data_IF_479448475970
#
_entry.id   IF_479448475970
#
_cell.length_a   1.000
_cell.length_b   1.000
_cell.length_c   1.000
_cell.angle_alpha   90.00
_cell.angle_beta   90.00
_cell.angle_gamma   90.00
#
_symmetry.space_group_name_H-M   'P 1'
#
loop_
_entity.id
_entity.type
_entity.pdbx_description
1 polymer ?
#
# COMPACT_ATOMS: atom_id res chain seq x y z
N UNK A 1 19.63 14.49 -47.33
CA UNK A 1 20.81 14.32 -46.60
C UNK A 1 20.34 14.39 -44.93
N UNK A 2 20.34 13.04 -44.08
CA UNK A 2 19.90 13.01 -42.66
C UNK A 2 21.76 12.59 -42.25
N UNK A 3 21.74 13.94 -41.25
CA UNK A 3 22.58 13.57 -40.16
C UNK A 3 22.30 13.14 -39.13
N UNK A 4 22.63 11.23 -39.27
CA UNK A 4 23.08 10.79 -38.04
C UNK A 4 23.79 11.27 -36.35
N UNK A 5 22.73 11.44 -35.79
CA UNK A 5 23.51 12.00 -34.71
C UNK A 5 23.17 10.60 -33.61
N UNK A 6 24.44 9.76 -33.45
CA UNK A 6 24.12 8.52 -32.48
C UNK A 6 24.30 9.41 -30.97
N UNK A 7 23.42 8.25 -30.02
CA UNK A 7 23.09 8.13 -28.93
C UNK A 7 24.62 7.49 -28.52
N UNK A 8 25.60 7.84 -27.70
CA UNK A 8 26.74 6.97 -27.35
C UNK A 8 26.61 7.18 -25.32
N UNK A 9 25.60 5.73 -25.09
CA UNK A 9 25.40 5.23 -23.52
C UNK A 9 27.12 5.16 -22.94
N UNK A 10 27.76 5.60 -22.37
CA UNK A 10 28.56 6.23 -21.65
C UNK A 10 28.62 5.25 -20.07
N UNK A 11 28.55 3.78 -20.07
CA UNK A 11 28.57 2.90 -18.92
C UNK A 11 29.63 2.73 -18.39
N UNK A 12 30.05 3.63 -17.34
CA UNK A 12 31.38 3.08 -16.80
C UNK A 12 31.21 2.20 -16.09
N UNK A 13 31.74 1.08 -16.11
CA UNK A 13 31.63 -0.27 -15.54
C UNK A 13 32.81 0.07 -14.64
N UNK A 14 31.84 0.77 -12.91
CA UNK A 14 33.27 -0.20 -11.97
C UNK A 14 32.94 -1.39 -11.60
N UNK A 15 33.92 -2.54 -11.44
CA UNK A 15 33.74 -3.26 -10.64
C UNK A 15 33.38 -3.36 -8.84
N UNK A 16 32.42 -3.75 -8.84
CA UNK A 16 31.77 -4.12 -7.39
C UNK A 16 33.19 -5.26 -7.13
N UNK A 17 33.76 -4.84 -5.89
CA UNK A 17 34.69 -6.31 -5.26
C UNK A 17 33.91 -6.42 -4.28
N UNK A 18 33.02 -7.04 -4.73
CA UNK A 18 31.97 -8.23 -3.08
C UNK A 18 33.64 -8.27 -2.08
N UNK A 19 33.37 -7.93 -0.64
CA UNK A 19 34.44 -8.37 -0.15
C UNK A 19 33.17 -9.53 0.69
N UNK A 20 33.44 -10.93 0.79
CA UNK A 20 32.79 -11.65 1.35
C UNK A 20 33.26 -11.70 2.97
N UNK A 21 32.40 -11.09 3.93
CA UNK A 21 31.89 -11.28 5.01
C UNK A 21 31.00 -10.41 5.55
N UNK A 22 29.54 -11.38 6.03
CA UNK A 22 28.40 -10.65 6.62
C UNK A 22 28.70 -9.67 8.37
N UNK A 23 29.27 -9.21 8.04
CA UNK A 23 29.14 -8.13 9.30
C UNK A 23 28.84 -7.04 9.24
N UNK A 24 28.46 -6.24 9.96
CA UNK A 24 28.00 -4.74 10.65
C UNK A 24 29.08 -4.25 10.76
N UNK A 25 29.73 -2.74 9.72
CA UNK A 25 30.75 -1.91 9.86
C UNK A 25 30.07 -1.18 11.21
N UNK A 26 30.51 -1.34 12.35
CA UNK A 26 30.31 -1.01 13.81
C UNK A 26 31.78 -0.51 13.81
N UNK A 27 32.23 0.18 13.01
CA UNK A 27 33.68 1.42 12.98
C UNK A 27 33.12 2.20 13.87
N UNK A 28 33.79 2.33 15.22
CA UNK A 28 33.96 3.24 16.15
C UNK A 28 35.18 4.03 15.89
N UNK A 29 34.79 4.81 14.96
CA UNK A 29 35.26 6.60 14.89
C UNK A 29 34.63 7.32 16.17
N UNK A 30 35.21 7.54 17.20
CA UNK A 30 35.02 8.68 18.10
C UNK A 30 34.64 9.84 17.56
N UNK A 31 33.73 10.22 17.00
CA UNK A 31 33.83 11.60 16.33
C UNK A 31 32.24 12.39 17.08
N UNK A 32 32.53 13.07 17.30
CA UNK A 32 31.77 14.54 17.52
C UNK A 32 30.93 14.66 16.71
N UNK A 33 29.44 13.99 16.53
CA UNK A 33 28.35 14.66 16.15
C UNK A 33 28.43 15.85 15.88
N UNK A 34 28.52 16.64 14.75
CA UNK A 34 28.56 18.22 14.05
C UNK A 34 26.93 18.91 14.04
N UNK A 35 26.96 20.54 14.46
CA UNK A 35 25.30 20.78 14.76
C UNK A 35 25.35 21.15 13.30
N UNK A 36 24.47 21.49 12.60
CA UNK A 36 24.09 22.15 11.40
C UNK A 36 24.69 23.78 11.36
N UNK A 37 24.61 24.46 12.52
CA UNK A 37 25.02 25.52 12.41
C UNK A 37 26.84 25.40 12.24
N UNK A 38 27.43 24.35 12.85
CA UNK A 38 28.78 24.28 12.25
C UNK A 38 28.75 23.86 11.18
N UNK A 39 28.15 23.07 10.61
CA UNK A 39 27.90 22.71 8.84
C UNK A 39 27.81 23.54 8.28
N UNK A 40 27.03 24.51 8.46
CA UNK A 40 26.78 26.30 8.02
C UNK A 40 28.24 26.79 7.10
N UNK A 41 28.99 26.99 8.62
CA UNK A 41 30.00 27.62 8.70
C UNK A 41 31.42 26.91 7.97
N UNK A 42 31.13 25.70 7.72
CA UNK A 42 32.58 24.91 7.53
C UNK A 42 33.43 25.72 6.36
N UNK A 43 34.89 25.86 6.86
CA UNK A 43 35.62 26.13 5.80
C UNK A 43 36.51 25.16 5.16
N UNK A 44 36.22 24.67 3.53
CA UNK A 44 37.13 24.21 3.34
C UNK A 44 38.35 23.93 3.18
N UNK A 45 38.92 24.87 2.93
CA UNK A 45 40.55 25.32 3.37
C UNK A 45 41.14 24.76 4.65
N UNK A 46 40.23 24.82 5.60
CA UNK A 46 41.11 23.86 6.84
C UNK A 46 41.11 22.95 7.05
N UNK A 47 42.67 23.01 7.78
CA UNK A 47 43.66 21.74 7.38
C UNK A 47 42.79 20.35 8.03
N UNK A 48 41.66 20.59 9.28
CA UNK A 48 40.63 19.78 10.42
C UNK A 48 39.69 19.82 9.10
N UNK A 49 39.25 20.05 8.36
CA UNK A 49 37.80 19.75 7.12
C UNK A 49 38.47 18.92 6.28
N UNK A 50 39.81 19.02 5.48
CA UNK A 50 40.03 18.37 4.73
C UNK A 50 40.67 16.52 5.04
N UNK A 51 40.85 16.89 6.61
CA UNK A 51 41.34 15.36 7.14
C UNK A 51 39.60 14.72 7.14
N UNK A 52 38.48 15.28 7.48
CA UNK A 52 37.66 14.56 7.58
C UNK A 52 37.02 14.23 6.26
N UNK A 53 37.30 15.17 4.76
CA UNK A 53 36.75 14.78 4.00
C UNK A 53 37.66 14.04 3.15
N UNK A 54 39.07 13.53 3.70
CA UNK A 54 39.73 12.24 3.47
C UNK A 54 39.38 11.19 4.02
N UNK A 55 39.36 11.26 5.27
CA UNK A 55 37.98 10.26 5.95
C UNK A 55 37.11 9.53 5.46
N UNK A 56 36.03 10.46 5.11
CA UNK A 56 34.63 10.00 4.19
C UNK A 56 35.17 9.60 3.24
N UNK A 57 35.60 9.42 2.49
CA UNK A 57 35.97 9.35 1.13
C UNK A 57 36.76 7.86 1.29
N UNK A 58 37.49 7.28 1.84
CA UNK A 58 37.96 6.51 2.63
C UNK A 58 36.97 5.77 2.96
N UNK A 59 36.13 5.95 3.65
CA UNK A 59 35.10 4.84 4.85
C UNK A 59 33.89 4.40 3.33
N UNK A 60 33.51 5.68 3.05
CA UNK A 60 31.95 5.75 1.71
C UNK A 60 32.49 5.56 0.06
N UNK A 61 33.92 5.67 0.02
CA UNK A 61 34.40 5.80 -1.80
C UNK A 61 32.99 6.65 -2.17
N UNK A 62 32.85 8.21 -1.81
CA UNK A 62 31.72 9.12 -2.29
C UNK A 62 32.72 10.13 -1.73
N UNK A 63 32.95 11.35 -2.90
CA UNK A 63 33.44 12.50 -2.89
C UNK A 63 32.70 13.22 -1.53
N UNK A 64 33.17 14.14 -0.91
CA UNK A 64 33.16 14.81 -0.01
C UNK A 64 32.62 16.16 -0.51
N UNK A 65 33.06 16.31 -1.47
CA UNK A 65 33.21 17.77 -2.24
C UNK A 65 32.63 17.59 -3.47
N UNK A 66 31.43 18.14 -4.03
CA UNK A 66 31.28 17.77 -6.19
C UNK A 66 31.27 19.36 -6.55
N UNK A 67 31.89 19.31 -7.39
CA UNK A 67 31.72 20.98 -8.42
C UNK A 67 31.90 22.11 -7.38
N UNK A 68 33.07 22.45 -6.44
CA UNK A 68 33.30 23.21 -5.46
C UNK A 68 32.49 23.34 -4.28
N UNK A 69 31.59 22.03 -3.84
CA UNK A 69 30.35 22.62 -2.94
C UNK A 69 29.96 21.55 -2.39
N UNK A 70 30.75 21.30 -0.93
CA UNK A 70 30.14 20.22 0.19
C UNK A 70 28.90 19.41 0.03
N UNK A 71 29.16 18.16 -0.26
CA UNK A 71 27.92 17.22 -0.61
C UNK A 71 26.95 16.61 0.78
N UNK A 72 25.73 16.57 0.56
CA UNK A 72 25.04 16.12 1.40
C UNK A 72 25.61 15.39 1.97
N UNK A 73 26.01 14.26 1.21
CA UNK A 73 26.66 12.88 1.75
C UNK A 73 27.25 13.36 2.89
N UNK A 74 28.35 13.78 2.85
CA UNK A 74 29.90 14.29 3.74
C UNK A 74 28.69 15.05 4.74
N UNK A 75 27.62 16.07 4.81
CA UNK A 75 27.38 16.90 5.86
C UNK A 75 26.41 15.88 6.60
N UNK A 76 25.83 14.80 6.18
CA UNK A 76 24.89 13.75 7.29
C UNK A 76 25.79 13.13 8.11
N UNK A 77 27.06 12.25 7.10
CA UNK A 77 28.47 11.94 7.79
C UNK A 77 29.04 12.56 8.85
N UNK A 78 28.69 13.27 9.02
CA UNK A 78 29.46 14.74 9.79
C UNK A 78 28.34 14.80 11.13
N UNK A 79 27.15 14.63 10.93
CA UNK A 79 26.23 14.41 12.17
C UNK A 79 26.11 13.04 12.72
N UNK A 80 26.76 12.29 12.09
CA UNK A 80 26.65 10.68 12.78
C UNK A 80 25.25 10.02 11.98
N UNK A 81 24.65 10.33 10.83
CA UNK A 81 23.74 9.87 10.04
C UNK A 81 24.66 8.26 9.83
N UNK A 82 23.17 7.56 9.68
CA UNK A 82 23.61 6.23 9.29
C UNK A 82 23.24 6.82 7.65
N UNK A 83 24.07 6.45 6.66
CA UNK A 83 24.49 6.71 5.13
C UNK A 83 24.16 5.31 4.50
N UNK A 84 22.65 5.21 3.86
CA UNK A 84 21.85 4.47 3.21
C UNK A 84 22.30 4.20 2.10
N UNK A 85 22.93 3.64 1.43
CA UNK A 85 23.72 3.78 -0.13
C UNK A 85 21.84 3.71 -0.88
N UNK A 86 21.52 4.46 -2.08
CA UNK A 86 20.80 4.62 -2.62
C UNK A 86 21.72 5.18 -4.02
N UNK A 87 21.86 3.49 -5.00
CA UNK A 87 22.58 4.16 -6.32
C UNK A 87 21.38 4.54 -7.29
N UNK A 88 21.29 5.94 -7.04
CA UNK A 88 20.60 7.07 -8.00
C UNK A 88 21.49 6.60 -9.19
N UNK A 89 20.90 6.10 -9.68
CA UNK A 89 21.89 6.32 -11.46
C UNK A 89 21.33 8.15 -12.16
N UNK A 90 22.08 8.98 -11.95
CA UNK A 90 22.18 9.97 -13.10
C UNK A 90 21.63 10.32 -14.55
N UNK A 91 20.26 10.15 -15.02
CA UNK A 91 20.39 10.65 -16.54
C UNK A 91 21.09 11.72 -16.78
N UNK A 92 21.70 12.22 -16.86
CA UNK A 92 22.21 13.25 -17.45
C UNK A 92 21.87 14.11 -19.19
N UNK A 93 21.12 14.46 -19.73
CA UNK A 93 20.47 14.70 -20.71
C UNK A 93 21.66 16.29 -21.04
N UNK A 94 21.80 15.88 -22.33
CA UNK A 94 22.60 16.98 -22.99
C UNK A 94 21.83 18.19 -23.91
N UNK A 95 21.45 19.41 -23.29
CA UNK A 95 20.53 20.02 -23.83
C UNK A 95 21.56 21.03 -24.81
N UNK A 96 20.80 21.88 -25.99
CA UNK A 96 21.65 23.13 -26.85
C UNK A 96 22.11 24.15 -25.57
N UNK A 97 22.62 25.09 -25.93
CA UNK A 97 23.20 26.45 -25.41
C UNK A 97 21.88 27.16 -25.10
N UNK A 98 20.72 27.83 -26.36
CA UNK A 98 19.92 27.98 -26.27
C UNK A 98 18.57 27.69 -25.19
N UNK A 99 18.69 26.43 -25.37
CA UNK A 99 17.74 25.81 -24.47
C UNK A 99 17.56 25.81 -22.81
N UNK A 100 19.45 25.30 -22.82
CA UNK A 100 19.45 26.17 -21.59
C UNK A 100 19.59 27.19 -21.14
N UNK A 101 19.73 28.69 -21.83
CA UNK A 101 19.60 29.82 -21.52
C UNK A 101 18.19 30.41 -21.22
N UNK A 102 17.29 29.61 -21.91
CA UNK A 102 15.55 29.49 -22.01
C UNK A 102 14.91 29.03 -20.87
N UNK A 103 15.71 28.04 -20.68
CA UNK A 103 15.35 27.60 -18.84
C UNK A 103 15.83 28.11 -17.65
N UNK A 104 17.05 28.57 -17.76
CA UNK A 104 17.25 29.62 -17.11
C UNK A 104 16.61 31.04 -16.94
N UNK A 105 16.47 31.35 -17.95
CA UNK A 105 15.38 32.52 -18.06
C UNK A 105 14.10 32.59 -17.22
N UNK A 106 13.22 31.18 -17.62
CA UNK A 106 12.44 30.24 -17.10
C UNK A 106 12.29 30.64 -15.55
N UNK A 107 13.38 30.14 -14.83
CA UNK A 107 13.27 29.64 -13.82
C UNK A 107 13.56 31.05 -12.90
N UNK A 108 14.11 32.25 -13.78
CA UNK A 108 14.37 33.25 -12.75
C UNK A 108 12.94 34.45 -12.72
N UNK A 109 12.24 33.90 -14.09
CA UNK A 109 10.84 33.91 -14.09
C UNK A 109 9.61 33.60 -13.34
N UNK A 110 10.23 32.38 -12.86
CA UNK A 110 8.96 31.77 -12.18
C UNK A 110 9.37 30.92 -10.79
N UNK A 111 8.73 30.50 -9.25
CA UNK A 111 9.56 29.89 -8.57
C UNK A 111 10.25 28.74 -8.09
N UNK A 112 10.49 28.20 -9.79
CA UNK A 112 10.20 26.88 -9.31
C UNK A 112 11.89 26.53 -9.60
N UNK A 113 12.53 25.88 -8.31
CA UNK A 113 14.14 25.84 -7.72
C UNK A 113 14.76 24.47 -8.86
N UNK A 114 13.49 23.52 -9.70
CA UNK A 114 14.62 22.54 -10.56
C UNK A 114 13.09 22.08 -11.21
N UNK A 115 13.57 21.66 -12.58
CA UNK A 115 13.02 21.03 -13.37
C UNK A 115 11.97 19.80 -12.71
N UNK A 116 12.61 19.01 -11.92
CA UNK A 116 11.63 17.92 -11.11
C UNK A 116 10.90 18.87 -10.04
N UNK A 117 11.07 19.61 -9.54
CA UNK A 117 10.01 20.79 -8.85
C UNK A 117 9.06 21.29 -9.62
N UNK A 118 9.16 21.54 -11.06
CA UNK A 118 8.27 21.65 -12.20
C UNK A 118 7.00 20.75 -12.32
N UNK A 119 7.84 19.42 -12.52
CA UNK A 119 7.11 18.44 -13.30
C UNK A 119 6.48 18.00 -12.22
N UNK A 120 7.09 17.79 -10.72
CA UNK A 120 5.66 17.35 -9.16
C UNK A 120 4.76 18.04 -9.47
N UNK A 121 5.09 19.65 -9.60
CA UNK A 121 3.80 20.32 -9.44
C UNK A 121 2.85 20.07 -10.77
N UNK A 122 3.31 19.98 -11.88
CA UNK A 122 2.30 20.10 -12.84
C UNK A 122 1.97 18.38 -12.97
N UNK A 123 3.08 17.52 -11.97
CA UNK A 123 2.25 15.92 -12.26
C UNK A 123 0.84 16.15 -10.97
N UNK A 124 1.23 16.98 -9.86
CA UNK A 124 0.30 16.70 -8.86
C UNK A 124 -1.01 17.68 -9.09
N UNK A 125 -0.99 18.94 -10.18
CA UNK A 125 -1.87 19.63 -10.57
C UNK A 125 -2.96 18.57 -11.85
N UNK A 126 -1.90 17.66 -12.42
CA UNK A 126 -2.83 17.21 -13.23
C UNK A 126 -3.51 15.89 -12.79
N UNK A 127 -2.89 15.74 -11.38
CA UNK A 127 -3.81 14.37 -10.70
C UNK A 127 -4.85 14.88 -9.78
N UNK A 128 -5.00 16.60 -9.59
CA UNK A 128 -6.27 17.01 -8.75
C UNK A 128 -6.97 16.96 -9.73
N UNK A 129 -6.71 18.21 -11.25
CA UNK A 129 -7.86 18.09 -12.17
C UNK A 129 -8.23 16.95 -12.67
N UNK A 130 -7.91 15.79 -12.31
CA UNK A 130 -7.82 14.22 -12.91
C UNK A 130 -8.81 13.87 -11.49
N UNK A 131 -8.30 13.68 -10.76
CA UNK A 131 -9.13 13.37 -9.38
C UNK A 131 -10.97 14.04 -9.17
N UNK A 132 -11.04 15.16 -9.93
CA UNK A 132 -12.23 15.48 -9.67
C UNK A 132 -12.87 15.31 -11.21
N UNK A 133 -12.16 15.26 -12.20
CA UNK A 133 -13.12 14.71 -13.46
C UNK A 133 -13.26 13.15 -13.61
N UNK A 134 -12.33 12.34 -12.62
CA UNK A 134 -12.73 11.00 -13.11
C UNK A 134 -13.91 10.58 -11.79
N UNK A 135 -13.87 11.43 -10.85
CA UNK A 135 -14.62 12.11 -9.36
C UNK A 135 -15.95 11.73 -9.79
N UNK A 136 -16.26 12.77 -10.80
CA UNK A 136 -18.03 13.04 -10.93
C UNK A 136 -17.97 12.17 -12.10
N UNK A 137 -16.98 12.03 -13.17
CA UNK A 137 -17.27 10.81 -14.47
C UNK A 137 -17.86 9.86 -14.11
N UNK A 138 -17.03 9.01 -13.23
CA UNK A 138 -17.24 7.78 -12.74
C UNK A 138 -18.40 7.44 -11.38
N UNK A 139 -18.56 9.07 -11.03
CA UNK A 139 -20.39 8.87 -10.08
C UNK A 139 -21.13 8.56 -10.38
N UNK A 140 -21.36 9.10 -11.68
CA UNK A 140 -22.43 9.49 -12.95
C UNK A 140 -22.90 7.96 -13.57
N UNK A 141 -21.70 7.50 -14.28
CA UNK A 141 -21.73 6.08 -14.55
C UNK A 141 -22.71 5.22 -13.47
N UNK A 142 -23.48 4.46 -14.06
CA UNK A 142 -24.31 3.27 -13.32
C UNK A 142 -23.44 1.78 -13.25
N UNK A 143 -24.11 1.32 -11.65
CA UNK A 143 -23.11 0.06 -11.25
C UNK A 143 -22.48 -0.48 -12.24
N UNK A 144 -23.72 -1.01 -13.00
CA UNK A 144 -23.65 -1.96 -13.97
C UNK A 144 -22.59 -1.73 -15.34
N UNK A 145 -22.21 -0.40 -15.77
CA UNK A 145 -21.28 0.12 -16.73
C UNK A 145 -19.77 0.03 -15.66
N UNK A 146 -19.82 0.48 -14.68
CA UNK A 146 -18.19 0.26 -13.66
C UNK A 146 -17.85 -1.09 -13.52
N UNK A 147 -19.05 -1.67 -13.21
CA UNK A 147 -18.85 -3.69 -13.54
C UNK A 147 -18.38 -4.07 -14.66
N UNK A 148 -18.92 -3.77 -15.72
CA UNK A 148 -18.44 -4.03 -17.09
C UNK A 148 -16.91 -3.83 -17.18
N UNK A 149 -17.38 -2.53 -16.98
CA UNK A 149 -15.44 -2.28 -17.14
C UNK A 149 -14.43 -3.14 -16.16
N UNK A 150 -14.70 -2.95 -14.97
CA UNK A 150 -13.61 -3.90 -14.49
C UNK A 150 -13.22 -5.30 -14.53
N UNK A 151 -14.61 -6.02 -14.94
CA UNK A 151 -14.86 -7.16 -15.66
C UNK A 151 -13.54 -7.28 -16.96
N UNK A 152 -14.23 -6.18 -17.78
CA UNK A 152 -13.43 -6.35 -18.89
C UNK A 152 -11.88 -5.61 -19.00
N UNK A 153 -11.09 -5.03 -17.74
CA UNK A 153 -9.96 -5.00 -17.48
C UNK A 153 -9.33 -6.12 -16.89
N UNK A 154 -9.90 -6.58 -16.19
CA UNK A 154 -9.65 -7.76 -15.05
C UNK A 154 -9.59 -9.49 -15.85
N UNK A 155 -9.99 -9.06 -16.68
CA UNK A 155 -10.09 -10.33 -17.86
C UNK A 155 -8.69 -10.41 -18.72
N UNK A 156 -7.98 -9.80 -19.15
CA UNK A 156 -7.18 -9.30 -19.69
C UNK A 156 -5.66 -9.33 -18.93
N UNK A 157 -6.14 -9.34 -18.13
CA UNK A 157 -4.81 -9.19 -16.56
C UNK A 157 -4.72 -10.36 -15.78
N UNK A 158 -5.95 -11.49 -15.68
CA UNK A 158 -5.88 -12.58 -15.30
C UNK A 158 -5.28 -13.42 -16.53
N UNK A 159 -5.25 -13.07 -17.76
CA UNK A 159 -4.73 -13.26 -18.80
C UNK A 159 -3.11 -13.44 -18.08
N UNK A 160 -2.62 -12.11 -18.34
CA UNK A 160 -1.43 -11.72 -18.50
C UNK A 160 -1.06 -12.71 -16.96
N UNK A 161 -1.45 -12.31 -15.78
CA UNK A 161 -1.02 -12.81 -14.83
C UNK A 161 -0.64 -14.54 -14.58
N UNK A 162 -1.69 -15.40 -15.41
CA UNK A 162 -1.67 -16.98 -15.71
C UNK A 162 -0.64 -17.24 -16.44
N UNK A 163 -0.59 -16.35 -18.01
CA UNK A 163 0.84 -16.79 -18.58
C UNK A 163 2.07 -16.32 -18.04
N UNK A 164 2.38 -15.21 -17.18
CA UNK A 164 3.65 -15.38 -16.40
C UNK A 164 3.69 -15.90 -15.46
N UNK A 165 2.78 -16.52 -14.72
CA UNK A 165 2.71 -17.54 -13.90
C UNK A 165 3.37 -18.95 -14.10
N UNK A 166 2.59 -19.14 -15.35
CA UNK A 166 2.83 -20.51 -15.85
C UNK A 166 4.25 -20.58 -16.72
N UNK A 167 4.89 -19.62 -17.21
CA UNK A 167 6.09 -19.19 -17.59
C UNK A 167 7.12 -19.50 -16.32
N UNK A 168 7.09 -18.79 -15.59
CA UNK A 168 8.07 -19.02 -14.28
C UNK A 168 7.77 -20.48 -13.88
N UNK A 169 6.52 -20.60 -13.39
CA UNK A 169 6.14 -22.46 -12.60
C UNK A 169 7.06 -23.63 -13.40
N UNK A 170 6.82 -23.33 -15.28
CA UNK A 170 6.96 -24.62 -16.07
C UNK A 170 8.59 -24.49 -16.89
N UNK A 171 9.08 -23.10 -16.85
CA UNK A 171 9.88 -22.62 -17.39
C UNK A 171 11.27 -22.20 -17.19
N UNK A 172 11.39 -22.06 -15.95
CA UNK A 172 12.19 -20.90 -15.02
C UNK A 172 13.89 -21.61 -14.85
N UNK A 173 13.86 -23.11 -16.32
CA UNK A 173 15.00 -23.66 -15.53
C UNK A 173 15.66 -23.57 -16.99
N UNK A 174 14.68 -23.43 -18.13
CA UNK A 174 14.95 -22.99 -19.24
C UNK A 174 15.13 -21.61 -19.69
N UNK A 175 14.62 -21.00 -19.27
CA UNK A 175 14.81 -19.07 -19.47
C UNK A 175 15.53 -18.82 -18.98
N UNK A 176 16.63 -17.54 -19.17
CA UNK A 176 17.64 -16.73 -18.98
C UNK A 176 17.17 -15.84 -17.94
N UNK A 177 18.00 -15.13 -17.52
CA UNK A 177 18.23 -14.68 -16.17
C UNK A 177 17.28 -13.38 -16.51
N UNK A 178 17.99 -12.86 -17.38
CA UNK A 178 17.14 -11.81 -17.69
C UNK A 178 15.58 -11.42 -18.14
N UNK A 179 15.15 -12.93 -19.28
CA UNK A 179 13.92 -13.04 -19.36
C UNK A 179 12.77 -13.60 -17.89
N UNK A 180 13.41 -14.02 -17.38
CA UNK A 180 13.14 -14.31 -15.89
C UNK A 180 12.78 -13.53 -15.05
N UNK A 181 13.71 -12.67 -15.02
CA UNK A 181 13.24 -11.19 -14.47
C UNK A 181 12.29 -10.31 -14.71
N UNK A 182 12.27 -10.36 -16.24
CA UNK A 182 10.90 -9.90 -17.25
C UNK A 182 9.82 -10.55 -16.66
N UNK A 183 9.63 -11.59 -17.01
CA UNK A 183 8.45 -12.22 -16.59
C UNK A 183 7.61 -11.97 -15.28
N UNK A 184 8.69 -12.35 -14.75
CA UNK A 184 8.45 -11.86 -12.91
C UNK A 184 7.82 -10.33 -12.83
N UNK A 185 8.81 -9.59 -12.85
CA UNK A 185 8.20 -8.04 -13.54
C UNK A 185 6.80 -7.74 -14.09
N UNK A 186 6.29 -8.35 -15.07
CA UNK A 186 5.33 -8.58 -15.38
C UNK A 186 4.36 -8.81 -14.30
N UNK A 187 4.87 -10.10 -13.91
CA UNK A 187 3.79 -10.64 -12.59
C UNK A 187 3.21 -9.73 -11.52
N UNK A 188 4.43 -8.78 -11.06
CA UNK A 188 4.25 -8.45 -10.12
C UNK A 188 3.45 -7.15 -10.20
N UNK A 189 3.65 -6.46 -11.13
CA UNK A 189 2.90 -5.46 -11.72
C UNK A 189 1.78 -5.56 -12.26
N UNK A 190 1.52 -7.07 -13.04
CA UNK A 190 -0.07 -7.05 -12.83
C UNK A 190 -1.07 -7.36 -11.56
N UNK A 191 -0.14 -7.70 -10.76
CA UNK A 191 -0.72 -8.16 -9.44
C UNK A 191 -1.14 -6.54 -8.57
N UNK A 192 -0.43 -5.85 -8.89
CA UNK A 192 0.11 -4.39 -8.42
C UNK A 192 -1.31 -3.63 -8.99
N UNK A 193 -1.56 -3.78 -10.33
CA UNK A 193 -2.52 -3.14 -11.30
C UNK A 193 -3.70 -3.57 -10.82
N UNK A 194 -3.88 -4.96 -10.61
CA UNK A 194 -5.10 -5.88 -10.15
C UNK A 194 -5.55 -4.82 -9.22
N UNK A 195 -5.08 -4.66 -7.79
CA UNK A 195 -5.33 -4.28 -6.94
C UNK A 195 -5.70 -2.65 -6.74
N UNK A 196 -4.97 -1.65 -7.53
CA UNK A 196 -4.96 -0.52 -7.74
C UNK A 196 -6.74 -0.61 -8.50
N UNK A 197 -6.79 -1.59 -9.23
CA UNK A 197 -8.20 -1.48 -9.99
C UNK A 197 -9.26 -1.64 -8.97
N UNK A 198 -9.33 -2.69 -8.26
CA UNK A 198 -9.74 -2.89 -6.80
C UNK A 198 -10.38 -1.77 -6.16
N UNK A 199 -8.51 -1.33 -5.97
CA UNK A 199 -8.56 -0.26 -4.60
C UNK A 199 -9.97 0.91 -5.26
N UNK A 200 -9.76 1.56 -6.19
CA UNK A 200 -10.30 2.58 -7.50
C UNK A 200 -11.72 1.86 -7.50
N UNK A 201 -12.23 1.01 -7.77
CA UNK A 201 -13.38 0.90 -7.69
C UNK A 201 -14.18 0.59 -6.36
N UNK A 202 -13.20 0.00 -5.86
CA UNK A 202 -13.71 -0.20 -4.23
C UNK A 202 -14.21 1.39 -3.98
N UNK A 203 -13.04 2.33 -3.98
CA UNK A 203 -13.16 3.96 -2.97
C UNK A 203 -14.11 4.44 -4.36
N UNK A 204 -14.94 4.19 -5.20
CA UNK A 204 -16.06 4.79 -5.82
C UNK A 204 -17.26 4.24 -5.44
N UNK A 205 -17.31 2.96 -4.68
CA UNK A 205 -18.19 2.47 -4.41
C UNK A 205 -18.92 3.42 -2.93
N UNK A 206 -17.16 3.36 -2.01
CA UNK A 206 -17.39 3.99 -0.95
C UNK A 206 -17.87 5.40 -0.34
N UNK A 207 -18.29 5.97 -1.49
CA UNK A 207 -19.14 7.59 -1.19
C UNK A 207 -20.69 7.13 -0.71
N UNK A 208 -21.33 6.00 -0.86
CA UNK A 208 -22.47 6.11 -0.89
C UNK A 208 -22.34 4.47 0.55
N UNK A 209 -22.29 5.01 1.91
CA UNK A 209 -22.44 3.72 2.48
C UNK A 209 -23.94 3.61 2.91
N UNK A 210 -24.42 3.17 1.91
CA UNK A 210 -25.66 2.28 2.18
C UNK A 210 -25.17 0.98 1.74
N UNK A 211 -25.52 0.01 3.09
CA UNK A 211 -25.51 -1.36 3.17
C UNK A 211 -26.17 -2.15 2.38
N UNK A 212 -25.20 -2.75 1.32
CA UNK A 212 -26.50 -3.70 0.16
C UNK A 212 -26.96 -4.98 0.97
N UNK A 213 -26.91 -5.09 2.48
CA UNK A 213 -27.65 -5.75 3.11
C UNK A 213 -27.77 -5.40 4.70
N UNK A 214 -28.50 -5.33 5.40
CA UNK A 214 -28.92 -5.11 6.64
C UNK A 214 -28.46 -6.17 7.78
N UNK A 215 -28.15 -7.05 7.72
CA UNK A 215 -27.31 -8.02 8.35
C UNK A 215 -26.16 -8.64 7.60
N UNK A 216 -24.94 -8.63 8.41
CA UNK A 216 -24.07 -9.96 8.05
C UNK A 216 -24.49 -10.74 8.87
N UNK A 217 -24.05 -12.01 8.72
CA UNK A 217 -23.81 -13.23 8.91
C UNK A 217 -22.86 -14.39 9.28
N UNK A 218 -21.87 -14.42 9.47
CA UNK A 218 -21.01 -15.02 9.77
C UNK A 218 -20.84 -16.68 10.65
N UNK A 219 -21.14 -17.72 10.11
CA UNK A 219 -21.47 -18.55 10.33
C UNK A 219 -20.81 -19.87 9.34
N UNK A 220 -19.96 -20.89 9.57
CA UNK A 220 -19.69 -21.89 8.92
C UNK A 220 -20.64 -22.88 8.43
N UNK A 221 -21.69 -23.41 9.38
CA UNK A 221 -22.82 -24.38 8.98
C UNK A 221 -23.53 -23.79 7.80
N UNK A 222 -23.72 -24.23 6.93
CA UNK A 222 -24.68 -23.67 5.49
C UNK A 222 -26.31 -23.34 6.11
N UNK A 223 -26.54 -24.83 6.76
CA UNK A 223 -28.02 -25.24 6.76
C UNK A 223 -28.28 -23.94 8.02
N UNK A 224 -27.78 -23.74 8.85
CA UNK A 224 -27.70 -22.07 9.62
C UNK A 224 -27.83 -21.05 8.78
N UNK A 225 -27.22 -20.88 8.13
CA UNK A 225 -27.02 -19.95 6.70
C UNK A 225 -28.55 -19.63 6.04
N UNK A 226 -28.75 -20.87 5.49
CA UNK A 226 -30.16 -20.64 5.10
C UNK A 226 -31.35 -20.23 5.58
N UNK A 227 -31.04 -20.64 6.89
CA UNK A 227 -32.54 -20.62 7.79
C UNK A 227 -32.47 -19.08 8.06
N UNK A 228 -31.81 -18.71 8.58
CA UNK A 228 -30.96 -17.45 8.81
C UNK A 228 -31.52 -16.15 8.15
N UNK A 229 -30.75 -16.53 6.93
CA UNK A 229 -31.36 -15.28 6.07
C UNK A 229 -32.59 -15.31 5.42
N UNK A 230 -32.91 -16.76 5.50
CA UNK A 230 -34.88 -17.10 4.71
C UNK A 230 -35.21 -16.31 6.02
N UNK A 231 -35.36 -16.36 7.30
CA UNK A 231 -35.96 -16.23 8.15
C UNK A 231 -36.20 -14.45 8.31
N UNK A 232 -34.88 -13.76 8.54
CA UNK A 232 -34.33 -12.33 8.17
C UNK A 232 -35.13 -11.71 6.92
N UNK A 233 -34.82 -12.07 5.51
CA UNK A 233 -35.70 -11.93 4.34
C UNK A 233 -37.35 -11.86 4.20
N UNK A 234 -37.94 -12.90 5.15
CA UNK A 234 -39.72 -12.55 5.50
C UNK A 234 -39.81 -11.88 6.82
N UNK A 235 -39.00 -11.33 6.95
CA UNK A 235 -38.85 -9.87 8.10
C UNK A 235 -39.09 -8.36 7.31
N UNK A 236 -38.34 -8.63 6.05
CA UNK A 236 -38.30 -7.40 4.92
C UNK A 236 -36.92 -6.78 5.14
N UNK A 237 -35.88 -7.51 5.89
CA UNK A 237 -34.11 -7.24 5.76
C UNK A 237 -33.68 -8.27 4.72
N UNK A 238 -32.17 -7.22 3.92
CA UNK A 238 -31.49 -7.92 3.96
C UNK A 238 -30.46 -8.75 4.53
N UNK A 239 -30.34 -9.72 4.41
CA UNK A 239 -29.31 -10.67 5.39
C UNK A 239 -28.61 -11.52 4.31
N UNK A 240 -26.91 -11.20 4.48
CA UNK A 240 -26.02 -11.63 3.75
C UNK A 240 -25.21 -12.65 4.73
N UNK A 241 -25.17 -14.00 4.15
CA UNK A 241 -24.68 -15.20 4.90
C UNK A 241 -23.09 -15.66 4.37
N UNK A 242 -21.97 -15.44 5.12
CA UNK A 242 -20.88 -16.17 4.91
C UNK A 242 -20.20 -16.75 5.38
N UNK A 243 -19.29 -17.78 4.99
CA UNK A 243 -18.67 -19.50 5.72
C UNK A 243 -17.76 -19.20 6.28
N UNK A 244 -17.10 -17.98 6.86
CA UNK A 244 -15.66 -18.16 7.13
C UNK A 244 -15.46 -16.99 7.91
N UNK A 245 -14.55 -16.91 8.55
CA UNK A 245 -14.10 -15.69 9.66
C UNK A 245 -13.98 -14.62 8.78
N UNK A 246 -12.74 -15.26 7.55
CA UNK A 246 -12.06 -13.97 6.92
C UNK A 246 -12.80 -13.40 5.84
N UNK A 247 -14.08 -14.62 5.05
CA UNK A 247 -14.93 -12.98 4.33
C UNK A 247 -15.68 -12.85 5.07
N UNK A 248 -15.93 -12.32 6.68
CA UNK A 248 -16.84 -12.03 7.04
C UNK A 248 -15.78 -10.50 7.43
N UNK A 249 -14.99 -10.59 7.17
CA UNK A 249 -13.51 -9.59 7.77
C UNK A 249 -13.66 -8.56 6.06
N UNK A 250 -13.44 -9.65 5.33
CA UNK A 250 -13.42 -8.87 3.78
C UNK A 250 -15.14 -8.08 3.34
N UNK A 251 -16.24 -8.91 3.84
CA UNK A 251 -17.82 -8.15 4.16
C UNK A 251 -17.41 -6.57 4.43
N UNK A 252 -16.85 -7.09 5.57
CA UNK A 252 -16.99 -5.50 6.58
C UNK A 252 -16.41 -4.10 6.03
N UNK A 253 -15.15 -5.22 5.38
CA UNK A 253 -14.52 -3.69 4.73
C UNK A 253 -15.12 -3.32 3.88
N UNK A 254 -15.92 -3.82 2.47
CA UNK A 254 -16.66 -3.53 1.56
C UNK A 254 -18.11 -2.84 1.69
N UNK A 255 -18.60 -2.88 3.25
CA UNK A 255 -19.27 -2.39 3.45
C UNK A 255 -19.97 -2.57 5.19
N UNK A 256 -20.67 -1.73 5.67
CA UNK A 256 -20.82 -1.16 6.74
C UNK A 256 -22.90 -2.04 7.19
N UNK A 257 -22.56 -3.06 7.50
CA UNK A 257 -23.60 -3.81 7.48
C UNK A 257 -24.53 -3.23 9.37
N UNK A 258 -25.77 -3.25 9.53
CA UNK A 258 -26.49 -2.57 10.37
C UNK A 258 -26.21 -3.30 11.61
N UNK A 259 -26.10 -4.67 11.27
CA UNK A 259 -25.92 -6.10 12.48
C UNK A 259 -25.19 -6.50 12.18
N UNK A 260 -24.19 -7.65 12.91
CA UNK A 260 -23.10 -8.81 12.86
C UNK A 260 -23.88 -9.83 13.37
N UNK A 261 -24.49 -10.71 13.03
CA UNK A 261 -24.14 -12.02 13.86
C UNK A 261 -23.05 -12.83 13.07
N UNK A 262 -22.55 -13.63 14.48
CA UNK A 262 -21.43 -13.79 14.54
C UNK A 262 -21.07 -15.30 14.88
N UNK A 263 -20.88 -16.12 14.59
CA UNK A 263 -20.52 -17.87 14.91
C UNK A 263 -18.98 -17.74 16.37
N UNK A 264 -19.16 -17.28 17.15
CA UNK A 264 -17.85 -18.19 18.37
C UNK A 264 -17.11 -19.09 17.26
N UNK A 265 -17.36 -20.37 17.21
CA UNK A 265 -16.70 -21.36 16.96
C UNK A 265 -16.53 -21.29 14.64
N UNK A 266 -15.22 -21.26 14.56
CA UNK A 266 -15.36 -20.91 13.13
C UNK A 266 -14.20 -21.99 12.45
N UNK A 267 -13.97 -22.44 11.76
CA UNK A 267 -12.65 -22.98 10.90
C UNK A 267 -11.61 -22.22 11.11
N UNK A 268 -11.95 -20.99 10.92
CA UNK A 268 -10.33 -20.28 10.10
C UNK A 268 -10.03 -19.90 11.55
N UNK A 269 -11.28 -18.24 11.96
CA UNK A 269 -10.32 -17.05 12.99
C UNK A 269 -12.07 -17.29 13.81
N UNK A 270 -11.15 -17.19 15.25
CA UNK A 270 -12.52 -16.97 15.98
C UNK A 270 -12.77 -15.98 16.08
N UNK A 271 -14.92 -16.45 16.44
CA UNK A 271 -15.50 -15.04 16.53
C UNK A 271 -15.08 -13.97 17.67
N UNK A 272 -14.54 -14.71 18.87
CA UNK A 272 -13.75 -13.48 19.44
C UNK A 272 -12.95 -12.60 19.38
N UNK A 273 -12.29 -13.18 18.22
CA UNK A 273 -11.19 -12.30 18.20
C UNK A 273 -11.69 -11.29 16.81
N UNK A 274 -12.36 -11.60 15.77
CA UNK A 274 -12.97 -10.92 14.75
C UNK A 274 -13.72 -9.52 15.55
N UNK A 275 -14.81 -10.46 16.71
CA UNK A 275 -15.86 -9.59 17.55
C UNK A 275 -14.94 -8.30 18.62
N UNK A 276 -13.61 -8.21 18.50
CA UNK A 276 -12.65 -7.90 18.91
C UNK A 276 -12.11 -6.62 17.96
N UNK A 277 -11.66 -7.76 17.32
CA UNK A 277 -10.74 -6.50 15.93
C UNK A 277 -12.20 -5.29 15.18
N UNK A 278 -13.67 -6.06 15.14
CA UNK A 278 -14.59 -5.01 15.04
C UNK A 278 -14.38 -3.84 15.88
N UNK A 279 -14.65 -4.25 17.52
CA UNK A 279 -14.99 -2.84 18.94
C UNK A 279 -13.99 -2.18 18.94
N UNK A 280 -12.73 -2.57 18.50
CA UNK A 280 -11.74 -2.14 18.36
C UNK A 280 -11.15 -0.82 17.45
N UNK A 281 -11.87 -1.12 16.26
CA UNK A 281 -11.77 -0.56 15.14
C UNK A 281 -12.46 0.60 15.15
N UNK A 282 -11.99 2.24 14.88
CA UNK A 282 -12.42 3.56 14.61
C UNK A 282 -13.68 3.55 13.95
N UNK A 283 -13.89 3.01 13.13
CA UNK A 283 -15.05 3.33 11.62
C UNK A 283 -16.14 1.95 12.26
N UNK A 284 -15.53 0.66 13.09
CA UNK A 284 -16.85 -0.44 12.68
C UNK A 284 -17.16 -0.54 14.05
N UNK A 285 -16.76 0.07 15.49
CA UNK A 285 -16.80 -0.31 16.93
C UNK A 285 -18.60 -0.01 17.37
N UNK A 286 -19.03 0.91 16.51
CA UNK A 286 -20.28 0.76 16.31
C UNK A 286 -21.33 0.25 15.53
N UNK A 287 -21.09 -1.09 15.13
CA UNK A 287 -21.68 -1.86 14.52
C UNK A 287 -21.92 -2.77 16.06
N UNK A 288 -23.40 -3.31 15.73
CA UNK A 288 -24.15 -4.11 16.88
C UNK A 288 -23.25 -5.63 16.53
N UNK A 289 -22.87 -6.18 17.50
CA UNK A 289 -22.63 -7.71 17.00
C UNK A 289 -22.90 -8.69 18.53
N UNK A 290 -23.72 -9.56 17.61
CA UNK A 290 -24.32 -10.63 18.53
C UNK A 290 -23.41 -12.17 18.44
N UNK A 291 -23.35 -12.20 19.08
CA UNK A 291 -22.28 -13.76 19.02
C UNK A 291 -23.68 -14.69 18.90
N UNK A 292 -22.95 -15.57 17.80
CA UNK A 292 -24.11 -16.91 17.87
C UNK A 292 -23.17 -17.81 18.54
N UNK A 293 -23.59 -19.12 19.44
CA UNK A 293 -22.70 -20.43 20.30
C UNK A 293 -23.26 -21.28 20.66
N UNK A 294 -22.64 -22.22 20.38
CA UNK A 294 -22.69 -23.47 21.06
C UNK A 294 -22.69 -23.67 22.83
N UNK A 295 -21.46 -22.62 23.03
CA UNK A 295 -20.60 -22.79 24.20
C UNK A 295 -21.59 -22.33 25.29
N UNK A 296 -21.67 -22.79 26.62
CA UNK A 296 -22.32 -22.56 27.72
C UNK A 296 -22.38 -21.20 27.80
N UNK A 297 -23.61 -20.15 28.30
CA UNK A 297 -23.69 -18.94 28.28
C UNK A 297 -22.97 -18.10 29.83
N UNK A 298 -22.65 -19.22 30.33
CA UNK A 298 -21.48 -18.76 31.92
C UNK A 298 -19.89 -18.47 31.17
N UNK A 299 -19.57 -19.33 30.33
CA UNK A 299 -18.53 -19.10 29.98
C UNK A 299 -18.43 -17.63 28.96
N UNK A 300 -19.41 -17.60 28.06
CA UNK A 300 -19.37 -16.31 26.91
C UNK A 300 -19.19 -14.91 27.90
N UNK A 301 -19.91 -14.96 29.12
CA UNK A 301 -20.26 -13.95 29.72
C UNK A 301 -18.76 -13.27 30.38
N UNK A 302 -18.30 -13.96 31.10
CA UNK A 302 -16.80 -14.27 31.24
C UNK A 302 -15.96 -13.12 30.05
N UNK A 303 -16.52 -13.43 29.54
CA UNK A 303 -15.10 -13.00 28.22
C UNK A 303 -15.42 -11.78 27.65
N UNK A 304 -17.03 -11.36 27.84
CA UNK A 304 -17.74 -10.60 27.13
C UNK A 304 -17.56 -8.85 27.65
N UNK A 305 -16.70 -8.60 28.86
CA UNK A 305 -16.60 -7.68 29.47
C UNK A 305 -14.82 -7.18 28.35
N UNK A 306 -14.24 -8.04 28.43
CA UNK A 306 -12.95 -7.99 27.06
C UNK A 306 -13.47 -7.70 26.10
N UNK A 307 -14.31 -8.10 25.12
CA UNK A 307 -15.12 -8.39 23.59
C UNK A 307 -15.63 -7.26 23.55
N UNK A 308 -16.61 -6.77 24.29
CA UNK A 308 -17.43 -5.66 24.30
C UNK A 308 -18.13 -5.78 22.97
N UNK A 309 -18.70 -7.48 22.50
CA UNK A 309 -20.07 -7.67 22.27
C UNK A 309 -21.35 -7.32 22.75
N UNK A 310 -22.25 -6.93 21.74
CA UNK A 310 -23.48 -6.20 22.26
C UNK A 310 -24.77 -7.51 22.73
N UNK A 311 -24.59 -8.56 22.50
CA UNK A 311 -24.89 -9.73 23.03
C UNK A 311 -24.53 -11.13 22.93
N UNK A 312 -25.57 -12.43 22.75
CA UNK A 312 -25.01 -13.58 22.24
C UNK A 312 -26.67 -14.32 22.27
N UNK A 313 -26.61 -15.13 21.45
CA UNK A 313 -27.73 -16.11 21.34
C UNK A 313 -27.04 -17.59 21.15
N UNK A 314 -27.52 -18.32 22.50
CA UNK A 314 -27.55 -19.57 22.47
C UNK A 314 -27.79 -20.59 21.36
N UNK A 315 -26.68 -21.93 20.68
CA UNK A 315 -27.34 -22.78 19.90
C UNK A 315 -27.71 -23.84 20.79
N UNK A 316 -29.10 -24.71 20.65
CA UNK A 316 -29.91 -24.38 19.37
C UNK A 316 -30.82 -22.88 19.89
N UNK A 317 -31.08 -22.35 19.01
CA UNK A 317 -32.23 -21.33 18.73
C UNK A 317 -33.35 -21.30 18.28
N UNK A 318 -34.15 -20.53 18.65
CA UNK A 318 -35.54 -20.19 18.11
C UNK A 318 -35.79 -18.98 17.51
N UNK A 319 -36.76 -18.77 16.51
CA UNK A 319 -36.97 -17.09 16.01
C UNK A 319 -36.91 -16.44 17.21
N UNK A 320 -37.44 -16.30 18.23
CA UNK A 320 -38.07 -15.09 19.24
C UNK A 320 -36.71 -14.95 19.88
N UNK A 321 -35.72 -15.83 19.65
CA UNK A 321 -34.42 -15.30 20.10
C UNK A 321 -33.86 -13.90 19.30
N UNK A 322 -34.02 -13.92 18.03
CA UNK A 322 -33.78 -12.98 17.67
C UNK A 322 -34.65 -11.33 17.40
N UNK A 323 -35.70 -11.72 18.42
CA UNK A 323 -36.44 -10.28 19.30
C UNK A 323 -35.48 -9.05 18.99
N UNK A 324 -34.49 -9.47 20.10
CA UNK A 324 -33.80 -8.26 20.76
C UNK A 324 -33.15 -7.57 20.07
N UNK A 325 -32.53 -8.36 17.99
CA UNK A 325 -31.45 -7.59 17.16
C UNK A 325 -32.55 -6.82 16.26
N UNK A 326 -33.82 -6.42 16.50
CA UNK A 326 -34.60 -6.33 15.44
C UNK A 326 -34.68 -4.53 15.90
N UNK A 327 -34.36 -4.60 16.96
CA UNK A 327 -33.78 -2.82 17.60
C UNK A 327 -33.38 -1.60 16.43
N UNK A 328 -31.75 -2.99 16.62
CA UNK A 328 -30.79 -2.43 15.61
C UNK A 328 -31.15 -2.46 13.54
N UNK A 329 -32.41 -2.95 13.41
CA UNK A 329 -32.75 -2.96 11.84
C UNK A 329 -33.56 -1.61 11.39
#
# INVERSE_FOLDING_TARGET
MIKKYGMSIISKNNKTKKNSNGKDLDNGSNRRSMTDEEIANLDIENKEVKQLMEEYQEETDKYAIWRGSITEGFKKWLKGEKIYDRDKERISLYVSEETKKNWQDFKESHEYSTISALIRESVDYYIEQKSDLFGEGLRRMDDKTISNISHALKEPLTTIKGFSQLLLENYTEELNEEVLFTIKNIFDQSLLLENKIINILDNIAVEELHPQYDILLIEDDLATIRLLTSYFKSKGYKCKGVVSGTKGIEQIRGGVPKLILLDIILPDISGYEICKMIKDHKVYKEIPVYLLTAIPGSEVEKKMGEIKADGYILKPFDFSDFEVVFQYL
#
